data_IF_002660319458
#
_entry.id   IF_002660319458
#
_cell.length_a   1.000
_cell.length_b   1.000
_cell.length_c   1.000
_cell.angle_alpha   90.00
_cell.angle_beta   90.00
_cell.angle_gamma   90.00
#
_symmetry.space_group_name_H-M   'P 1'
#
loop_
_entity.id
_entity.type
_entity.pdbx_description
1 polymer ?
#
# COMPACT_ATOMS: atom_id res chain seq x y z
N UNK A 1 13.74 -20.07 -12.25
CA UNK A 1 14.55 -20.54 -13.58
C UNK A 1 14.13 -19.95 -14.82
N UNK A 2 13.87 -18.78 -15.23
CA UNK A 2 13.10 -18.57 -16.52
C UNK A 2 13.85 -19.40 -17.68
N UNK A 3 13.39 -19.62 -18.64
CA UNK A 3 14.06 -19.95 -19.81
C UNK A 3 13.28 -19.13 -21.49
N UNK A 4 13.92 -18.37 -21.53
CA UNK A 4 13.32 -17.44 -22.52
C UNK A 4 13.61 -18.94 -23.83
N UNK A 5 12.60 -18.56 -24.99
CA UNK A 5 12.73 -19.51 -25.91
C UNK A 5 13.76 -20.60 -26.29
N UNK A 6 13.74 -21.42 -26.74
CA UNK A 6 14.71 -22.69 -26.81
C UNK A 6 15.95 -22.67 -28.46
N UNK A 7 15.48 -21.32 -28.51
CA UNK A 7 15.92 -21.09 -30.04
C UNK A 7 17.13 -19.19 -29.87
N UNK A 8 18.23 -19.75 -28.97
CA UNK A 8 19.21 -18.67 -29.11
C UNK A 8 19.11 -17.85 -27.96
N UNK A 9 19.90 -17.65 -26.94
CA UNK A 9 20.23 -16.88 -26.36
C UNK A 9 20.30 -16.58 -25.13
N UNK A 10 20.29 -17.51 -24.03
CA UNK A 10 20.15 -17.97 -22.30
C UNK A 10 20.36 -16.63 -21.66
N UNK A 11 21.87 -16.17 -21.74
CA UNK A 11 22.52 -15.27 -20.87
C UNK A 11 21.65 -14.27 -20.78
N UNK A 12 21.20 -13.26 -21.97
CA UNK A 12 20.85 -11.77 -22.23
C UNK A 12 19.57 -11.47 -21.23
N UNK A 13 18.65 -12.91 -21.30
CA UNK A 13 17.48 -12.66 -21.01
C UNK A 13 17.69 -12.74 -19.09
N UNK A 14 18.45 -14.33 -18.74
CA UNK A 14 19.23 -14.16 -17.29
C UNK A 14 19.41 -12.75 -16.70
N UNK A 15 20.46 -11.98 -17.38
CA UNK A 15 20.73 -10.44 -17.05
C UNK A 15 19.89 -9.54 -16.67
N UNK A 16 19.17 -9.50 -17.66
CA UNK A 16 17.41 -8.40 -17.20
C UNK A 16 16.55 -9.07 -16.23
N UNK A 17 16.55 -10.37 -16.22
CA UNK A 17 15.43 -10.78 -15.09
C UNK A 17 16.39 -10.53 -13.62
N UNK A 18 17.44 -9.88 -13.59
CA UNK A 18 18.51 -9.80 -12.44
C UNK A 18 18.40 -8.79 -11.95
N UNK A 19 18.39 -7.73 -13.41
CA UNK A 19 18.26 -6.35 -13.09
C UNK A 19 16.99 -5.56 -12.72
N UNK A 20 16.29 -6.37 -13.17
CA UNK A 20 14.44 -6.10 -12.49
C UNK A 20 13.87 -6.68 -11.26
N UNK A 21 14.68 -7.82 -10.65
CA UNK A 21 14.57 -8.28 -9.69
C UNK A 21 15.07 -7.52 -8.84
N UNK A 22 16.31 -6.86 -8.85
CA UNK A 22 16.92 -5.44 -8.11
C UNK A 22 16.24 -4.60 -8.11
N UNK A 23 15.63 -4.35 -9.28
CA UNK A 23 14.73 -2.61 -9.40
C UNK A 23 13.49 -2.72 -8.20
N UNK A 24 12.86 -4.36 -8.35
CA UNK A 24 11.90 -4.13 -7.59
C UNK A 24 12.14 -3.94 -5.95
N UNK A 25 13.19 -4.98 -5.61
CA UNK A 25 14.00 -5.05 -4.11
C UNK A 25 14.18 -3.40 -3.87
N UNK A 26 14.55 -2.64 -4.79
CA UNK A 26 15.41 -1.34 -4.45
C UNK A 26 13.97 -0.67 -4.17
N UNK A 27 12.73 -0.76 -5.02
CA UNK A 27 11.74 -0.43 -4.82
C UNK A 27 10.68 -0.57 -3.09
N UNK A 28 10.97 -1.79 -3.31
CA UNK A 28 10.66 -2.63 -1.54
C UNK A 28 11.37 -1.78 -0.85
N UNK A 29 12.43 -1.83 -0.53
CA UNK A 29 13.29 -1.06 0.29
C UNK A 29 12.85 0.09 0.34
N UNK A 30 13.02 1.08 -0.57
CA UNK A 30 12.45 2.64 -0.72
C UNK A 30 10.82 2.71 -0.14
N UNK A 31 9.89 2.19 -0.28
CA UNK A 31 8.99 1.87 0.17
C UNK A 31 8.73 1.98 1.45
N UNK A 32 9.59 1.10 2.14
CA UNK A 32 9.91 0.73 3.58
C UNK A 32 10.23 1.76 4.48
N UNK A 33 11.41 1.77 4.12
CA UNK A 33 12.23 3.16 4.82
C UNK A 33 11.95 4.41 4.95
N UNK A 34 11.59 4.93 6.32
CA UNK A 34 11.18 5.95 6.36
C UNK A 34 12.71 7.06 6.18
N UNK A 35 13.87 6.40 7.22
CA UNK A 35 15.10 6.90 7.08
C UNK A 35 15.85 7.03 5.25
N UNK A 36 16.52 8.23 5.26
CA UNK A 36 17.63 8.33 3.86
C UNK A 36 16.72 8.12 2.82
N UNK A 37 15.34 8.91 2.71
CA UNK A 37 15.06 8.49 1.44
C UNK A 37 15.40 9.38 0.49
N UNK A 38 16.16 9.96 0.23
CA UNK A 38 16.73 10.68 -0.89
C UNK A 38 17.99 9.93 -1.30
N UNK A 39 18.36 9.33 -0.81
CA UNK A 39 19.53 8.25 -1.18
C UNK A 39 19.16 6.96 -1.49
N UNK A 40 17.84 6.46 -1.22
CA UNK A 40 17.55 4.97 -1.60
C UNK A 40 16.47 5.28 -3.01
N UNK A 41 15.60 6.70 -2.83
CA UNK A 41 14.88 7.11 -4.58
C UNK A 41 16.26 6.99 -5.66
N UNK A 42 17.23 7.59 -5.15
CA UNK A 42 18.25 7.47 -6.38
C UNK A 42 18.74 6.52 -6.83
N UNK A 43 18.92 5.06 -5.88
CA UNK A 43 19.17 3.89 -5.82
C UNK A 43 17.83 3.04 -7.15
N UNK A 44 16.92 3.81 -7.01
CA UNK A 44 15.75 3.52 -8.08
C UNK A 44 15.76 3.54 -9.25
N UNK A 45 15.81 5.33 -9.38
CA UNK A 45 16.71 5.88 -10.61
C UNK A 45 18.06 4.78 -10.71
N UNK A 46 18.68 5.08 -10.48
CA UNK A 46 20.05 3.97 -11.43
C UNK A 46 19.04 3.03 -11.73
N UNK A 47 18.29 2.20 -10.87
CA UNK A 47 17.86 0.83 -11.57
C UNK A 47 17.01 1.04 -12.90
N UNK A 48 16.19 2.09 -12.67
CA UNK A 48 15.75 2.34 -13.82
C UNK A 48 15.99 3.02 -15.55
N UNK A 49 17.97 4.07 -14.98
CA UNK A 49 18.67 3.82 -16.36
C UNK A 49 19.13 2.28 -16.63
N UNK A 50 19.71 1.51 -15.77
CA UNK A 50 20.27 0.35 -16.16
C UNK A 50 19.46 -0.35 -16.57
N UNK A 51 18.20 -0.45 -16.47
CA UNK A 51 17.08 -0.87 -17.68
C UNK A 51 16.88 -0.50 -18.67
N UNK A 52 16.92 1.10 -18.74
CA UNK A 52 17.05 1.48 -20.33
C UNK A 52 18.36 1.05 -21.15
N UNK A 53 19.10 1.13 -20.45
CA UNK A 53 20.36 0.78 -21.13
C UNK A 53 20.65 -0.41 -22.13
N UNK A 54 20.12 -1.30 -20.94
CA UNK A 54 19.86 -2.30 -21.51
C UNK A 54 18.80 -3.12 -22.33
N UNK A 55 17.53 -1.83 -22.15
CA UNK A 55 16.52 -2.34 -23.12
C UNK A 55 17.32 -1.25 -24.90
N UNK A 56 18.41 -0.55 -24.61
CA UNK A 56 18.69 0.43 -25.79
C UNK A 56 20.08 -0.96 -26.60
N UNK A 57 20.61 -1.73 -25.82
CA UNK A 57 21.21 -2.49 -26.34
C UNK A 57 20.79 -3.98 -26.70
N UNK A 58 19.81 -4.22 -26.69
CA UNK A 58 18.32 -4.97 -27.37
C UNK A 58 17.69 -4.72 -28.96
N UNK A 59 17.76 -3.08 -28.94
CA UNK A 59 17.49 -2.73 -30.73
C UNK A 59 18.49 -3.10 -31.48
N UNK A 60 19.52 -3.25 -31.50
CA UNK A 60 20.57 -3.82 -32.82
C UNK A 60 20.26 -5.19 -32.54
N UNK A 61 20.16 -6.34 -31.39
CA UNK A 61 20.07 -7.68 -31.82
C UNK A 61 18.83 -8.01 -32.27
N UNK A 62 17.50 -7.07 -31.86
CA UNK A 62 16.38 -7.99 -32.49
C UNK A 62 15.92 -7.68 -34.38
N UNK A 63 17.39 -7.41 -34.77
CA UNK A 63 16.92 -6.71 -36.48
C UNK A 63 15.86 -5.83 -36.35
N UNK A 64 15.50 -4.60 -35.94
CA UNK A 64 14.43 -3.66 -36.03
C UNK A 64 15.75 -2.81 -36.61
N UNK A 65 15.13 -2.25 -37.90
CA UNK A 65 15.88 -1.37 -38.94
C UNK A 65 15.47 0.27 -38.10
N UNK A 66 14.14 0.59 -37.63
CA UNK A 66 13.81 1.74 -37.29
C UNK A 66 13.15 1.94 -35.72
N UNK A 67 13.21 2.77 -35.44
CA UNK A 67 12.89 3.22 -33.87
C UNK A 67 11.22 3.36 -34.01
N UNK A 68 10.72 2.39 -34.34
CA UNK A 68 9.50 2.00 -33.99
C UNK A 68 8.54 0.71 -34.50
N UNK A 69 9.34 -0.10 -35.16
CA UNK A 69 9.01 -0.76 -35.54
C UNK A 69 9.03 -2.16 -34.63
N UNK A 70 8.11 -2.80 -34.14
CA UNK A 70 7.87 -4.24 -33.18
C UNK A 70 8.30 -4.69 -32.19
N UNK A 71 7.36 -4.78 -31.42
CA UNK A 71 7.73 -4.65 -29.71
C UNK A 71 8.83 -3.62 -29.18
N UNK A 72 9.98 -3.03 -30.07
CA UNK A 72 10.51 -1.65 -29.07
C UNK A 72 9.77 -0.39 -28.61
N UNK A 73 8.94 -0.16 -29.23
CA UNK A 73 7.71 1.13 -29.23
C UNK A 73 7.00 0.80 -28.30
N UNK A 74 6.84 -0.38 -27.77
CA UNK A 74 5.78 -0.66 -26.58
C UNK A 74 6.97 -1.35 -25.42
N UNK A 75 7.85 -1.64 -25.15
CA UNK A 75 8.72 -2.07 -24.39
C UNK A 75 9.13 -0.47 -23.93
N UNK A 76 9.27 0.69 -24.46
CA UNK A 76 9.24 2.15 -24.17
C UNK A 76 8.01 2.40 -23.33
N UNK A 77 7.25 2.46 -24.08
CA UNK A 77 6.30 2.59 -23.29
C UNK A 77 5.60 1.84 -21.96
N UNK A 78 6.11 0.71 -21.57
CA UNK A 78 6.06 -0.06 -20.30
C UNK A 78 7.17 0.37 -19.58
N UNK A 79 8.33 0.83 -19.89
CA UNK A 79 9.46 1.57 -19.11
C UNK A 79 8.98 2.60 -18.54
N UNK A 80 8.15 3.35 -19.50
CA UNK A 80 7.20 5.00 -18.93
C UNK A 80 6.75 5.28 -17.91
N UNK A 81 5.70 3.94 -18.25
CA UNK A 81 4.24 3.96 -17.71
C UNK A 81 4.60 3.04 -16.29
N UNK A 82 5.89 2.31 -16.22
CA UNK A 82 6.76 1.95 -14.80
C UNK A 82 7.01 2.75 -14.21
N UNK A 83 7.71 4.26 -14.61
CA UNK A 83 8.01 4.91 -14.45
C UNK A 83 7.15 6.00 -13.70
N UNK A 84 6.27 6.74 -14.58
CA UNK A 84 4.81 7.08 -13.59
C UNK A 84 4.24 6.33 -12.70
N UNK A 85 3.72 4.85 -13.01
CA UNK A 85 3.41 4.15 -12.03
C UNK A 85 4.15 4.64 -10.51
N UNK A 86 5.14 4.84 -10.85
CA UNK A 86 6.61 4.53 -9.31
C UNK A 86 6.50 5.80 -8.97
N UNK A 87 6.57 6.96 -9.62
CA UNK A 87 6.12 8.71 -9.08
C UNK A 87 4.82 8.71 -8.49
N UNK A 88 3.49 8.12 -9.08
CA UNK A 88 2.47 8.24 -8.31
C UNK A 88 2.28 7.75 -7.11
N UNK A 89 2.59 6.26 -7.01
CA UNK A 89 3.04 5.67 -5.32
C UNK A 89 3.82 6.44 -4.80
N UNK A 90 4.71 6.85 -5.08
CA UNK A 90 5.97 8.09 -4.38
C UNK A 90 5.22 9.21 -4.22
N UNK A 91 4.43 9.83 -4.77
CA UNK A 91 3.55 11.35 -4.64
C UNK A 91 2.60 10.90 -3.23
N UNK A 92 1.67 9.79 -3.55
CA UNK A 92 0.86 9.47 -2.46
C UNK A 92 1.96 9.07 -0.98
N UNK A 93 3.14 8.21 -1.15
CA UNK A 93 3.63 8.04 0.53
C UNK A 93 4.31 9.60 0.87
N UNK A 94 4.90 10.28 -0.18
CA UNK A 94 5.57 11.64 0.12
C UNK A 94 4.91 12.16 0.84
N UNK A 95 3.12 12.20 0.02
CA UNK A 95 2.23 13.58 0.70
C UNK A 95 1.44 12.81 1.80
N UNK A 96 2.16 12.80 3.22
CA UNK A 96 1.19 12.61 4.36
C UNK A 96 0.75 13.42 5.09
N UNK A 97 -0.46 13.49 5.51
CA UNK A 97 -0.95 14.52 6.48
C UNK A 97 -0.37 15.01 7.16
N UNK A 98 -0.73 16.95 7.47
CA UNK A 98 0.35 17.43 7.83
C UNK A 98 0.13 17.57 9.30
N UNK A 99 1.25 17.33 10.19
CA UNK A 99 1.50 17.57 11.49
C UNK A 99 0.64 18.16 12.51
N UNK A 100 0.31 19.39 11.52
CA UNK A 100 -0.40 20.21 12.26
C UNK A 100 -2.27 19.79 12.71
N UNK A 101 -2.66 18.69 11.37
CA UNK A 101 -4.00 18.57 11.33
C UNK A 101 -3.84 17.05 12.39
N UNK A 102 -2.73 16.81 12.38
CA UNK A 102 -2.85 15.08 12.76
C UNK A 102 -2.93 15.59 14.65
N UNK A 103 -2.04 16.75 14.81
CA UNK A 103 -2.05 17.29 16.15
C UNK A 103 -3.08 17.92 17.03
N UNK A 104 -3.99 18.81 15.23
CA UNK A 104 -5.27 19.19 16.10
C UNK A 104 -5.99 18.08 16.55
N UNK A 105 -6.26 16.88 15.90
CA UNK A 105 -7.43 15.82 16.13
C UNK A 105 -7.04 15.56 16.75
N UNK A 106 -5.57 15.13 17.55
CA UNK A 106 -5.29 14.71 18.88
C UNK A 106 -5.71 15.33 20.39
N UNK A 107 -5.90 17.07 19.88
CA UNK A 107 -5.51 17.95 20.99
C UNK A 107 -7.03 18.04 21.02
N UNK A 108 -8.10 17.84 20.14
CA UNK A 108 -9.52 17.68 20.15
C UNK A 108 -10.27 16.59 20.68
N UNK A 109 -9.61 15.45 20.37
CA UNK A 109 -9.90 14.18 21.33
C UNK A 109 -9.58 14.11 22.53
N UNK A 110 -8.72 14.47 23.09
CA UNK A 110 -8.66 15.03 24.36
C UNK A 110 -8.87 15.85 25.12
N UNK A 111 -9.46 17.02 24.47
CA UNK A 111 -10.28 17.99 25.30
C UNK A 111 -11.37 18.07 25.29
N UNK A 112 -12.06 16.87 23.77
CA UNK A 112 -13.51 16.61 24.20
C UNK A 112 -14.02 15.97 25.70
N UNK A 113 -13.53 14.98 26.16
CA UNK A 113 -14.14 14.48 27.31
C UNK A 113 -14.08 15.55 28.77
N UNK A 114 -13.11 16.69 28.42
CA UNK A 114 -13.16 17.45 29.81
C UNK A 114 -14.35 18.66 29.25
N UNK A 115 -14.68 19.35 28.16
CA UNK A 115 -15.49 19.50 28.25
C UNK A 115 -16.73 19.52 28.23
N UNK A 116 -17.03 17.62 27.36
CA UNK A 116 -18.19 17.01 27.78
C UNK A 116 -19.07 16.80 29.18
N UNK A 117 -18.02 16.36 29.97
CA UNK A 117 -18.12 15.40 31.04
C UNK A 117 -18.98 16.23 31.95
N UNK A 118 -18.39 17.59 32.10
CA UNK A 118 -19.12 18.54 32.99
C UNK A 118 -20.40 19.18 32.55
N UNK A 119 -21.03 19.11 31.06
CA UNK A 119 -21.89 19.07 30.62
C UNK A 119 -23.29 18.13 30.55
N UNK A 120 -22.50 16.76 30.75
CA UNK A 120 -23.98 16.08 30.52
C UNK A 120 -23.87 15.45 32.66
N UNK A 121 -22.62 16.02 33.65
CA UNK A 121 -23.03 16.36 34.84
C UNK A 121 -24.78 16.84 34.74
N UNK A 122 -23.94 18.30 34.37
CA UNK A 122 -24.99 19.11 34.68
C UNK A 122 -26.50 19.11 33.67
N UNK A 123 -26.63 18.21 33.03
CA UNK A 123 -27.90 17.79 32.28
C UNK A 123 -28.57 16.45 33.17
N UNK A 124 -27.96 15.82 34.42
CA UNK A 124 -28.42 14.65 34.65
C UNK A 124 -29.06 15.23 35.84
N UNK A 125 -28.06 16.24 36.71
CA UNK A 125 -28.83 17.31 37.86
C UNK A 125 -29.85 18.28 37.60
N UNK A 126 -30.05 18.80 36.85
CA UNK A 126 -31.13 19.28 35.73
C UNK A 126 -32.52 18.75 36.18
N UNK A 127 -32.28 17.48 35.58
CA UNK A 127 -33.26 16.28 35.24
C UNK A 127 -34.00 15.65 36.90
N UNK A 128 -33.00 15.88 37.62
CA UNK A 128 -33.11 15.62 39.05
C UNK A 128 -34.16 16.58 40.05
N UNK A 129 -33.97 18.03 39.66
CA UNK A 129 -34.85 19.15 39.93
C UNK A 129 -36.26 19.05 40.11
N UNK A 130 -36.98 18.54 39.24
CA UNK A 130 -38.02 18.66 38.80
C UNK A 130 -38.56 19.37 37.99
N UNK A 131 -39.11 19.08 36.40
CA UNK A 131 -39.98 19.82 35.59
C UNK A 131 -40.11 18.89 34.85
N UNK A 132 -41.21 17.78 34.51
CA UNK A 132 -42.27 17.41 33.55
C UNK A 132 -41.83 17.57 31.89
N UNK A 133 -40.66 17.22 31.61
CA UNK A 133 -40.21 17.33 30.28
C UNK A 133 -39.52 15.49 29.60
N UNK A 134 -39.18 14.57 30.64
CA UNK A 134 -38.68 13.12 29.87
C UNK A 134 -39.26 12.51 31.52
N UNK A 135 -39.78 11.33 30.98
CA UNK A 135 -39.97 10.29 31.99
C UNK A 135 -38.40 9.97 32.61
N UNK A 136 -38.64 9.89 33.86
CA UNK A 136 -36.97 9.49 34.94
C UNK A 136 -36.55 7.85 34.47
N UNK A 137 -37.03 6.92 33.46
CA UNK A 137 -36.59 5.70 33.53
C UNK A 137 -35.17 5.84 32.88
N UNK A 138 -34.37 7.21 32.31
CA UNK A 138 -33.11 6.96 31.69
C UNK A 138 -32.42 8.16 32.64
N UNK A 139 -32.22 7.40 34.08
CA UNK A 139 -31.25 7.63 35.11
C UNK A 139 -29.95 8.53 34.58
N UNK A 140 -29.36 9.00 35.02
CA UNK A 140 -27.50 9.56 35.43
C UNK A 140 -26.86 8.59 34.47
N UNK A 141 -26.88 7.16 34.94
CA UNK A 141 -26.15 5.96 33.79
C UNK A 141 -26.31 6.11 32.47
N UNK A 142 -27.55 6.45 32.18
CA UNK A 142 -27.17 6.86 30.16
C UNK A 142 -26.06 8.32 30.23
N UNK A 143 -26.18 9.30 30.42
CA UNK A 143 -25.16 10.11 30.47
C UNK A 143 -23.51 9.55 30.60
N UNK A 144 -23.68 8.92 31.51
CA UNK A 144 -22.21 7.98 31.46
C UNK A 144 -22.30 7.10 30.55
N UNK A 145 -22.91 6.49 30.04
CA UNK A 145 -23.18 5.55 28.86
C UNK A 145 -22.56 5.93 27.92
N UNK A 146 -23.49 7.25 27.40
CA UNK A 146 -23.16 8.36 26.04
C UNK A 146 -21.72 8.51 25.83
N UNK A 147 -21.44 9.48 27.19
CA UNK A 147 -19.93 9.81 27.73
C UNK A 147 -18.68 8.67 27.15
N UNK A 148 -19.37 7.44 27.66
CA UNK A 148 -18.17 6.22 27.24
C UNK A 148 -17.99 5.93 25.58
N UNK A 149 -19.27 5.54 25.06
CA UNK A 149 -19.50 5.38 23.74
C UNK A 149 -18.87 6.66 23.13
N UNK A 150 -19.40 7.80 23.03
CA UNK A 150 -18.86 9.05 22.76
C UNK A 150 -16.80 8.70 22.53
N UNK A 151 -16.46 8.50 23.54
CA UNK A 151 -14.79 8.71 23.15
C UNK A 151 -14.04 7.12 23.43
N UNK A 152 -14.98 6.31 23.24
CA UNK A 152 -14.56 5.16 22.37
C UNK A 152 -14.70 5.46 20.89
N UNK A 153 -15.70 6.06 19.97
CA UNK A 153 -16.07 6.18 19.18
C UNK A 153 -15.06 6.87 18.36
N UNK A 154 -14.76 8.13 19.03
CA UNK A 154 -13.39 9.33 18.58
C UNK A 154 -12.40 8.82 18.85
N UNK A 155 -11.63 7.85 19.65
CA UNK A 155 -10.63 7.06 19.76
C UNK A 155 -10.35 5.93 18.87
N UNK A 156 -11.77 5.42 18.50
CA UNK A 156 -11.37 4.17 17.67
C UNK A 156 -10.63 5.41 16.28
N UNK A 157 -11.94 6.10 15.76
CA UNK A 157 -11.57 6.96 14.37
C UNK A 157 -9.72 7.45 14.28
N UNK A 158 -9.68 7.85 15.68
CA UNK A 158 -8.58 8.20 15.13
C UNK A 158 -6.98 7.54 15.09
N UNK A 159 -7.63 6.31 15.66
CA UNK A 159 -6.69 4.88 15.45
C UNK A 159 -6.66 4.32 14.13
N UNK A 160 -8.00 4.39 13.48
CA UNK A 160 -8.13 4.09 12.34
C UNK A 160 -7.21 5.09 10.95
N UNK A 161 -7.53 6.43 10.89
CA UNK A 161 -6.88 7.89 10.67
C UNK A 161 -5.26 7.39 10.58
N UNK A 162 -4.29 7.18 11.90
CA UNK A 162 -3.23 7.04 12.27
C UNK A 162 -2.48 5.49 11.86
N UNK A 163 -3.55 4.67 11.33
CA UNK A 163 -3.00 3.29 10.75
C UNK A 163 -3.06 3.53 9.20
N UNK A 164 -4.20 4.42 8.39
CA UNK A 164 -4.40 4.67 7.05
C UNK A 164 -3.18 5.78 6.74
N UNK A 165 -2.31 6.66 7.46
CA UNK A 165 -1.51 7.71 7.11
C UNK A 165 0.20 6.85 6.48
N UNK A 166 0.60 5.89 6.94
CA UNK A 166 1.58 4.97 6.55
C UNK A 166 0.96 3.68 6.28
N UNK A 167 0.55 3.54 4.98
CA UNK A 167 0.28 1.99 4.45
C UNK A 167 1.77 1.02 4.19
N UNK A 168 2.78 1.43 4.19
CA UNK A 168 3.86 0.84 3.33
C UNK A 168 4.92 0.67 4.71
N UNK A 169 4.47 1.47 5.89
CA UNK A 169 5.24 0.58 7.18
C UNK A 169 5.82 -0.81 7.17
N UNK A 170 4.17 -1.32 6.91
CA UNK A 170 4.07 -2.97 7.36
C UNK A 170 3.87 -3.32 9.25
N UNK A 171 3.63 -2.65 9.64
CA UNK A 171 3.14 -2.63 11.46
C UNK A 171 2.00 -2.90 11.53
N UNK A 172 1.14 -1.94 10.69
CA UNK A 172 -0.54 -2.40 10.75
C UNK A 172 -0.91 -3.58 9.80
N UNK A 173 -2.54 -3.82 10.82
CA UNK A 173 -3.01 -5.22 10.55
C UNK A 173 -3.56 -5.08 8.77
N UNK A 174 -3.78 -3.36 8.45
CA UNK A 174 -4.52 -2.87 7.24
C UNK A 174 -3.23 -2.27 6.45
N UNK A 175 -2.26 -2.92 6.28
CA UNK A 175 -0.81 -2.83 5.51
C UNK A 175 -0.56 -3.39 4.27
N UNK A 176 -0.12 -2.77 3.46
CA UNK A 176 0.22 -3.32 1.93
C UNK A 176 1.17 -4.85 2.65
N UNK A 177 0.48 -6.08 2.22
CA UNK A 177 1.17 -7.14 2.55
C UNK A 177 2.20 -7.51 1.17
N UNK A 178 3.34 -7.08 1.35
CA UNK A 178 4.58 -6.90 0.36
C UNK A 178 4.79 -8.82 -0.14
N UNK A 179 4.67 -9.24 1.03
CA UNK A 179 4.85 -10.97 0.91
C UNK A 179 3.60 -11.37 -0.45
N UNK A 180 2.80 -10.93 -0.39
CA UNK A 180 1.63 -11.34 -1.23
C UNK A 180 1.99 -10.90 -2.27
N UNK A 181 2.35 -9.91 -2.63
CA UNK A 181 2.79 -9.64 -4.13
C UNK A 181 4.35 -9.71 -4.31
N UNK A 182 5.42 -9.83 -3.70
CA UNK A 182 6.11 -10.95 -4.20
C UNK A 182 5.92 -12.49 -5.00
N UNK A 183 4.95 -13.21 -3.72
CA UNK A 183 4.83 -14.39 -4.01
C UNK A 183 4.06 -14.40 -5.27
N UNK A 184 2.93 -13.07 -6.13
CA UNK A 184 2.15 -13.11 -7.21
C UNK A 184 3.42 -12.39 -8.60
N UNK A 185 4.71 -11.55 -8.21
CA UNK A 185 5.58 -11.60 -9.04
C UNK A 185 6.51 -12.78 -9.65
N UNK A 186 6.69 -13.63 -8.54
CA UNK A 186 7.18 -15.22 -8.70
C UNK A 186 6.17 -15.95 -9.41
N UNK A 187 4.94 -15.97 -9.14
CA UNK A 187 4.15 -16.80 -10.01
C UNK A 187 3.97 -15.85 -11.52
N UNK A 188 4.07 -15.02 -11.98
CA UNK A 188 4.43 -14.21 -13.05
C UNK A 188 5.58 -14.65 -13.78
N UNK A 189 6.86 -14.80 -13.13
CA UNK A 189 7.67 -15.30 -13.25
C UNK A 189 7.33 -17.03 -13.65
N UNK A 190 6.76 -17.93 -12.96
CA UNK A 190 6.74 -19.53 -12.99
C UNK A 190 5.19 -19.33 -14.35
N UNK A 191 4.73 -18.16 -14.89
CA UNK A 191 3.57 -18.52 -15.74
C UNK A 191 4.26 -19.11 -17.12
N UNK A 192 5.36 -19.68 -17.24
CA UNK A 192 5.85 -20.20 -18.27
C UNK A 192 5.50 -21.58 -18.11
N UNK A 193 6.36 -22.49 -19.00
CA UNK A 193 5.83 -24.02 -19.12
C UNK A 193 5.02 -25.16 -18.37
N UNK A 194 5.15 -24.83 -16.95
CA UNK A 194 4.28 -25.64 -16.14
C UNK A 194 3.24 -24.44 -15.69
N UNK A 195 2.64 -23.62 -16.24
CA UNK A 195 1.55 -23.13 -15.98
C UNK A 195 -0.03 -23.91 -16.21
N UNK A 196 0.16 -24.82 -17.05
CA UNK A 196 -0.65 -25.51 -17.57
C UNK A 196 -1.02 -26.55 -16.24
N UNK A 197 0.28 -27.21 -16.06
CA UNK A 197 0.14 -28.03 -14.90
C UNK A 197 0.02 -27.91 -13.46
N UNK A 198 0.26 -26.35 -12.91
CA UNK A 198 -0.23 -25.73 -11.87
C UNK A 198 -1.64 -25.35 -12.01
N UNK A 199 -2.24 -25.01 -12.98
CA UNK A 199 -3.99 -24.96 -13.38
C UNK A 199 -4.94 -26.19 -13.15
N UNK A 200 -3.90 -27.33 -13.36
CA UNK A 200 -5.15 -28.62 -13.30
C UNK A 200 -4.05 -29.01 -12.04
N UNK A 201 -3.92 -29.02 -11.56
CA UNK A 201 -3.29 -29.32 -9.32
C UNK A 201 -4.08 -28.29 -8.73
N UNK A 202 -4.59 -27.18 -9.02
CA UNK A 202 -5.41 -26.23 -8.09
C UNK A 202 -7.15 -27.08 -8.72
N UNK A 203 -6.97 -26.61 -10.17
CA UNK A 203 -8.53 -27.68 -10.43
C UNK A 203 -8.93 -28.82 -9.70
N UNK A 204 -7.92 -30.10 -9.78
CA UNK A 204 -8.12 -30.71 -8.95
C UNK A 204 -8.28 -30.99 -7.35
N UNK A 205 -7.41 -30.01 -6.94
CA UNK A 205 -7.66 -29.50 -5.21
C UNK A 205 -9.40 -29.06 -5.20
N UNK A 206 -9.62 -28.03 -5.41
CA UNK A 206 -10.88 -27.50 -5.87
C UNK A 206 -12.52 -28.76 -5.55
N UNK A 207 -11.56 -29.50 -6.35
CA UNK A 207 -12.62 -30.53 -6.71
C UNK A 207 -12.53 -31.86 -5.36
N UNK A 208 -11.64 -31.63 -4.28
CA UNK A 208 -11.50 -32.77 -3.49
C UNK A 208 -12.16 -32.08 -1.98
N UNK A 209 -12.32 -30.55 -1.99
CA UNK A 209 -13.10 -29.82 -1.27
C UNK A 209 -14.34 -29.34 -0.61
N UNK A 210 -14.94 -29.62 -2.05
CA UNK A 210 -16.98 -30.02 -2.00
C UNK A 210 -17.03 -31.36 -2.53
#
# INVERSE_FOLDING_TARGET
VFKWGEKGGGGAADEVDGVFQKLIADIIEYMRTTDGRSAKGHAVYDGFTVLAVKMHEFIPKAGYSKPGEGGLSRMQQYLRDLITHFESVRAVRDTKTPVGLSLFCFSLIHISPILLAPYWNHFCSKQSGGTDELPPTFGCVSGYFVGIFYVLIVLTLHRVQSELEDPFDGDGMDDIKWDCWSAQLDQLGNYGEDGPAKREARSKRSYQLG
#
